data_IF_016868688549
#
_entry.id   IF_016868688549
#
_cell.length_a   1.000
_cell.length_b   1.000
_cell.length_c   1.000
_cell.angle_alpha   90.00
_cell.angle_beta   90.00
_cell.angle_gamma   90.00
#
_symmetry.space_group_name_H-M   'P 1'
#
loop_
_entity.id
_entity.type
_entity.pdbx_description
1 polymer ?
#
# COMPACT_ATOMS: atom_id res chain seq x y z
N UNK A 1 52.07 -59.83 17.89
CA UNK A 1 50.93 -59.00 18.78
C UNK A 1 51.50 -58.16 18.03
N UNK A 2 50.69 -56.94 17.90
CA UNK A 2 49.78 -56.91 16.53
C UNK A 2 50.17 -55.65 15.57
N UNK A 3 49.75 -54.95 14.44
CA UNK A 3 48.50 -54.65 13.58
C UNK A 3 49.19 -52.95 13.21
N UNK A 4 48.97 -52.51 12.39
CA UNK A 4 47.69 -52.75 11.27
C UNK A 4 48.37 -51.41 9.87
N UNK A 5 48.45 -51.58 9.03
CA UNK A 5 47.64 -51.47 7.57
C UNK A 5 47.88 -49.82 7.05
N UNK A 6 48.78 -49.55 6.30
CA UNK A 6 48.03 -48.29 4.74
C UNK A 6 47.20 -48.53 4.38
N UNK A 7 46.51 -48.26 3.76
CA UNK A 7 46.41 -48.16 2.07
C UNK A 7 45.37 -47.02 1.28
N UNK A 8 46.13 -46.35 0.10
CA UNK A 8 45.59 -45.39 -0.59
C UNK A 8 44.78 -46.31 -1.81
N UNK A 9 43.70 -45.23 -2.59
CA UNK A 9 43.66 -45.62 -3.56
C UNK A 9 42.88 -44.67 -4.13
N UNK A 10 43.34 -43.63 -4.92
CA UNK A 10 43.19 -43.61 -6.60
C UNK A 10 42.49 -43.70 -7.18
N UNK A 11 42.00 -42.41 -7.77
CA UNK A 11 40.91 -42.16 -9.14
C UNK A 11 41.06 -43.02 -10.28
N UNK A 12 39.85 -43.18 -10.76
CA UNK A 12 39.36 -43.42 -12.41
C UNK A 12 38.52 -43.28 -12.65
N UNK A 13 38.62 -42.75 -13.99
CA UNK A 13 37.91 -42.33 -15.39
C UNK A 13 37.45 -43.22 -16.17
N UNK A 14 36.28 -43.22 -16.40
CA UNK A 14 35.72 -44.28 -17.73
C UNK A 14 34.76 -43.29 -18.22
N UNK A 15 34.87 -43.78 -19.44
CA UNK A 15 33.80 -43.31 -20.51
C UNK A 15 32.37 -44.59 -20.72
N UNK A 16 31.28 -44.05 -21.02
CA UNK A 16 30.30 -44.69 -21.91
C UNK A 16 29.40 -43.79 -23.00
N UNK A 17 29.52 -43.94 -23.91
CA UNK A 17 28.81 -44.42 -25.13
C UNK A 17 27.42 -44.20 -25.36
N UNK A 18 27.10 -43.90 -26.44
CA UNK A 18 25.56 -43.81 -27.26
C UNK A 18 25.42 -44.64 -27.65
N UNK A 19 23.81 -45.29 -27.52
CA UNK A 19 22.94 -45.26 -28.34
C UNK A 19 21.46 -45.44 -27.32
N UNK A 20 20.20 -45.99 -28.44
CA UNK A 20 19.51 -45.25 -29.13
C UNK A 20 17.93 -45.07 -28.56
N UNK A 21 17.25 -43.63 -29.59
CA UNK A 21 16.13 -44.15 -29.40
C UNK A 21 14.78 -44.60 -29.58
N UNK A 22 13.93 -45.48 -28.97
CA UNK A 22 12.71 -46.17 -29.83
C UNK A 22 11.32 -45.17 -29.26
N UNK A 23 10.28 -44.65 -29.77
CA UNK A 23 9.32 -44.44 -30.04
C UNK A 23 7.96 -45.10 -29.45
N UNK A 24 6.99 -44.88 -28.77
CA UNK A 24 5.85 -45.97 -28.27
C UNK A 24 4.68 -44.40 -28.43
N UNK A 25 4.04 -44.90 -29.55
CA UNK A 25 2.49 -44.38 -30.34
C UNK A 25 1.63 -44.76 -29.14
N UNK A 26 0.72 -44.25 -28.77
CA UNK A 26 -1.01 -44.42 -28.58
C UNK A 26 -2.04 -43.84 -29.27
N UNK A 27 -2.70 -44.29 -29.87
CA UNK A 27 -2.94 -43.23 -30.73
C UNK A 27 -4.96 -44.12 -30.15
N UNK A 28 -5.54 -43.37 -29.98
CA UNK A 28 -7.50 -44.05 -30.24
C UNK A 28 -7.91 -42.65 -30.50
N UNK A 29 -8.83 -43.39 -31.95
CA UNK A 29 -9.78 -42.56 -32.93
C UNK A 29 -10.90 -41.79 -32.14
N UNK A 30 -11.01 -40.76 -32.60
CA UNK A 30 -12.49 -40.43 -33.70
C UNK A 30 -13.97 -40.77 -33.73
N UNK A 31 -14.71 -39.75 -33.41
CA UNK A 31 -15.61 -39.58 -34.05
C UNK A 31 -16.21 -38.78 -34.61
N UNK A 32 -17.07 -38.94 -36.11
CA UNK A 32 -17.08 -37.91 -37.01
C UNK A 32 -18.39 -37.03 -36.37
N UNK A 33 -18.78 -35.70 -36.82
CA UNK A 33 -19.67 -35.12 -36.80
C UNK A 33 -19.75 -34.00 -37.67
N UNK A 34 -19.60 -33.75 -39.21
CA UNK A 34 -19.81 -32.92 -40.34
C UNK A 34 -21.10 -32.74 -40.45
N UNK A 35 -22.04 -32.21 -41.23
CA UNK A 35 -22.87 -31.50 -41.56
C UNK A 35 -22.37 -30.12 -42.23
N UNK A 36 -22.45 -30.01 -43.41
CA UNK A 36 -21.86 -29.02 -44.42
C UNK A 36 -23.64 -28.42 -44.49
N UNK A 37 -23.58 -27.30 -44.98
CA UNK A 37 -24.07 -26.37 -46.33
C UNK A 37 -24.36 -24.86 -46.29
N UNK A 38 -23.86 -23.92 -46.94
CA UNK A 38 -24.34 -22.95 -47.10
C UNK A 38 -23.32 -21.50 -47.89
N UNK A 39 -22.85 -22.01 -48.67
CA UNK A 39 -21.88 -20.99 -49.85
C UNK A 39 -23.06 -19.68 -49.91
N UNK A 40 -22.90 -18.67 -50.13
CA UNK A 40 -23.15 -17.52 -51.25
C UNK A 40 -22.10 -16.26 -50.76
N UNK A 41 -21.00 -16.07 -52.35
CA UNK A 41 -20.54 -14.97 -52.64
C UNK A 41 -21.12 -14.01 -53.14
N UNK A 42 -20.55 -13.09 -52.66
CA UNK A 42 -21.47 -11.56 -53.69
C UNK A 42 -20.30 -10.37 -53.45
N UNK A 43 -19.42 -10.44 -54.30
CA UNK A 43 -18.91 -8.70 -54.58
C UNK A 43 -19.44 -7.76 -55.58
N UNK A 44 -19.36 -6.65 -55.61
CA UNK A 44 -19.08 -6.08 -56.30
C UNK A 44 -19.73 -4.19 -55.88
N UNK A 45 -18.70 -3.39 -56.72
CA UNK A 45 -18.06 -2.07 -56.09
C UNK A 45 -19.53 -0.81 -56.48
N UNK A 46 -19.21 0.25 -56.45
CA UNK A 46 -19.61 1.69 -55.45
C UNK A 46 -20.74 2.56 -55.96
N UNK A 47 -20.21 3.85 -54.87
CA UNK A 47 -21.21 4.99 -55.14
C UNK A 47 -21.67 5.54 -55.84
N UNK A 48 -22.37 6.92 -55.82
CA UNK A 48 -22.08 7.74 -56.25
C UNK A 48 -22.89 9.16 -55.51
N UNK A 49 -21.81 10.03 -55.08
CA UNK A 49 -22.11 11.10 -54.32
C UNK A 49 -22.86 12.34 -54.63
N UNK A 50 -23.36 13.15 -53.81
CA UNK A 50 -24.32 14.34 -53.97
C UNK A 50 -23.89 15.39 -52.98
N UNK A 51 -23.15 16.56 -53.40
CA UNK A 51 -23.08 18.09 -52.50
C UNK A 51 -24.31 19.13 -52.34
N UNK A 52 -24.69 19.45 -51.40
CA UNK A 52 -23.45 20.23 -50.89
C UNK A 52 -24.00 21.36 -49.91
N UNK A 53 -23.44 22.80 -48.85
CA UNK A 53 -23.93 23.91 -49.12
C UNK A 53 -24.99 23.94 -47.95
N UNK A 54 -23.63 24.19 -46.59
CA UNK A 54 -23.54 26.10 -46.23
C UNK A 54 -24.73 26.63 -45.14
N UNK A 55 -24.66 27.73 -44.32
CA UNK A 55 -25.14 27.29 -42.70
C UNK A 55 -25.78 28.71 -42.44
N UNK A 56 -26.00 28.47 -41.41
CA UNK A 56 -27.13 29.61 -41.04
C UNK A 56 -27.13 30.12 -39.16
N UNK A 57 -26.45 30.86 -38.64
CA UNK A 57 -26.91 31.83 -37.55
C UNK A 57 -27.29 33.13 -38.09
N UNK A 58 -27.88 34.12 -37.38
CA UNK A 58 -27.13 34.50 -36.04
C UNK A 58 -28.38 34.82 -35.07
N UNK A 59 -28.02 35.32 -33.84
CA UNK A 59 -28.93 35.52 -32.48
C UNK A 59 -29.25 36.69 -32.82
N UNK A 60 -29.60 38.03 -31.66
CA UNK A 60 -30.09 37.84 -30.63
C UNK A 60 -31.12 38.56 -29.86
N UNK A 61 -31.11 38.86 -28.13
CA UNK A 61 -31.72 39.42 -27.64
C UNK A 61 -33.16 38.67 -26.90
N UNK A 62 -33.05 38.91 -25.33
CA UNK A 62 -32.56 39.89 -24.10
C UNK A 62 -33.69 40.02 -22.90
N UNK A 63 -32.82 40.31 -21.55
CA UNK A 63 -33.54 40.88 -20.47
C UNK A 63 -33.71 39.96 -19.50
N UNK A 64 -32.94 40.34 -18.49
CA UNK A 64 -33.47 40.20 -16.77
C UNK A 64 -34.49 40.75 -16.53
N UNK A 65 -34.77 40.37 -15.17
CA UNK A 65 -34.94 41.65 -14.28
C UNK A 65 -34.74 41.12 -12.76
N UNK A 66 -34.52 41.75 -11.80
CA UNK A 66 -33.93 41.90 -10.80
C UNK A 66 -34.98 41.57 -9.20
N UNK A 67 -34.31 41.20 -8.28
CA UNK A 67 -34.98 41.22 -6.87
C UNK A 67 -35.99 42.61 -6.19
N UNK A 68 -36.59 42.38 -5.02
CA UNK A 68 -35.99 43.17 -4.13
C UNK A 68 -36.12 43.07 -2.56
N UNK A 69 -35.08 43.30 -1.66
CA UNK A 69 -35.28 43.43 -0.04
C UNK A 69 -35.97 44.31 0.32
N UNK A 70 -36.61 43.85 1.43
CA UNK A 70 -36.75 45.21 2.95
C UNK A 70 -37.99 44.49 3.98
N UNK A 71 -36.84 44.80 5.25
CA UNK A 71 -37.18 44.41 6.53
C UNK A 71 -38.25 45.41 6.61
N UNK A 72 -39.27 45.73 7.90
CA UNK A 72 -38.18 45.89 9.11
C UNK A 72 -39.00 45.37 10.86
N UNK A 73 -38.32 45.21 11.64
CA UNK A 73 -38.75 45.53 13.01
C UNK A 73 -38.80 44.49 14.18
N UNK A 74 -37.74 44.97 14.91
CA UNK A 74 -38.05 44.28 16.42
C UNK A 74 -39.17 45.12 17.13
N UNK A 75 -39.31 45.10 18.68
CA UNK A 75 -38.57 44.82 19.54
C UNK A 75 -38.55 43.90 20.89
N UNK A 76 -37.87 43.48 21.50
CA UNK A 76 -38.13 43.32 23.19
C UNK A 76 -38.24 42.54 24.03
N UNK A 77 -37.34 41.36 24.63
CA UNK A 77 -38.11 40.94 25.74
C UNK A 77 -38.27 41.67 26.59
N UNK A 78 -39.60 40.90 27.66
CA UNK A 78 -38.30 40.13 28.94
C UNK A 78 -38.69 38.96 29.27
N UNK A 79 -38.04 38.27 29.85
CA UNK A 79 -38.09 36.79 31.09
C UNK A 79 -39.31 37.46 31.92
N UNK A 80 -39.35 36.54 33.35
CA UNK A 80 -38.76 35.49 33.54
C UNK A 80 -39.82 34.63 34.18
N UNK A 81 -39.70 33.24 34.57
CA UNK A 81 -40.32 32.66 35.79
C UNK A 81 -41.43 31.65 35.76
N UNK A 82 -41.15 30.19 35.47
CA UNK A 82 -41.62 29.42 36.81
C UNK A 82 -43.13 28.99 36.59
N UNK A 83 -43.83 28.04 36.60
CA UNK A 83 -44.36 26.99 37.42
C UNK A 83 -44.94 26.22 36.30
N UNK A 84 -45.08 24.38 36.75
CA UNK A 84 -45.20 23.32 36.66
C UNK A 84 -46.19 22.44 38.05
N UNK A 85 -47.65 22.11 37.37
CA UNK A 85 -48.21 21.81 38.95
C UNK A 85 -47.64 20.13 39.38
N UNK A 86 -47.98 20.23 40.68
CA UNK A 86 -47.51 18.98 41.59
C UNK A 86 -48.43 17.76 41.48
N UNK A 87 -47.95 16.72 41.76
CA UNK A 87 -47.97 15.44 42.44
C UNK A 87 -49.45 14.69 42.15
N UNK A 88 -49.11 13.25 42.09
CA UNK A 88 -48.57 11.91 42.67
C UNK A 88 -48.25 11.06 42.72
N UNK A 89 -46.70 10.15 43.06
CA UNK A 89 -46.75 9.28 43.70
C UNK A 89 -46.76 7.41 43.54
N UNK A 90 -46.45 7.11 43.16
CA UNK A 90 -45.00 5.90 43.72
C UNK A 90 -44.71 4.95 43.39
N UNK A 91 -43.81 3.89 43.81
CA UNK A 91 -42.34 3.75 44.44
C UNK A 91 -41.39 2.77 43.93
N UNK A 92 -40.13 3.40 44.56
CA UNK A 92 -38.69 2.93 44.16
C UNK A 92 -38.19 1.31 44.25
N UNK A 93 -36.72 1.63 43.43
CA UNK A 93 -35.39 0.64 44.04
C UNK A 93 -34.86 1.40 43.20
N UNK A 94 -32.94 1.15 43.63
CA UNK A 94 -32.08 2.04 43.90
C UNK A 94 -30.79 1.46 42.85
N UNK A 95 -30.10 2.71 42.78
CA UNK A 95 -29.35 3.19 41.53
C UNK A 95 -28.29 2.00 41.35
N UNK A 96 -28.14 2.23 40.09
CA UNK A 96 -26.79 1.97 39.87
C UNK A 96 -25.49 2.77 39.53
N UNK A 97 -24.26 2.47 39.93
CA UNK A 97 -23.28 3.79 39.91
C UNK A 97 -22.19 3.38 38.20
N UNK A 98 -22.06 4.51 37.90
CA UNK A 98 -21.88 5.27 37.00
C UNK A 98 -20.48 4.13 36.50
N UNK A 99 -20.01 3.91 35.25
CA UNK A 99 -18.49 3.64 35.46
C UNK A 99 -17.36 4.33 35.29
N UNK A 100 -16.55 4.29 35.86
CA UNK A 100 -15.06 5.14 35.91
C UNK A 100 -14.21 4.27 34.92
N UNK A 101 -13.48 4.86 34.11
CA UNK A 101 -12.12 4.61 33.56
C UNK A 101 -11.19 3.86 34.50
N UNK A 102 -10.60 2.41 34.17
CA UNK A 102 -9.52 2.16 34.72
C UNK A 102 -7.71 3.03 34.64
N UNK A 103 -7.37 3.46 35.74
CA UNK A 103 -6.38 4.06 35.71
C UNK A 103 -4.77 3.07 35.36
N UNK A 104 -3.93 3.28 34.59
CA UNK A 104 -3.07 2.64 34.16
C UNK A 104 -1.94 2.05 35.87
N UNK A 105 -1.05 0.53 35.48
CA UNK A 105 -0.61 0.19 36.40
C UNK A 105 1.12 0.95 36.84
N UNK A 106 1.74 1.03 37.79
CA UNK A 106 2.83 1.60 37.85
C UNK A 106 4.07 1.13 37.06
N UNK A 107 5.14 0.82 36.78
CA UNK A 107 5.76 0.43 36.62
C UNK A 107 6.89 -0.28 37.46
N UNK A 108 7.07 -1.87 37.23
CA UNK A 108 7.82 -2.44 38.38
C UNK A 108 9.66 -2.26 38.04
N UNK A 109 10.34 -1.87 39.10
CA UNK A 109 11.79 -1.66 39.01
C UNK A 109 12.20 -3.43 39.78
N UNK A 110 12.34 -4.45 38.83
CA UNK A 110 13.71 -5.29 39.33
C UNK A 110 14.90 -4.97 39.48
N UNK A 111 15.80 -4.90 40.39
CA UNK A 111 16.83 -4.64 41.03
C UNK A 111 17.58 -6.09 40.57
N UNK A 112 18.59 -6.45 40.31
CA UNK A 112 19.29 -7.82 40.18
C UNK A 112 19.74 -7.65 41.70
N UNK A 113 19.99 -9.38 41.90
CA UNK A 113 20.70 -9.53 43.35
C UNK A 113 22.29 -8.92 43.22
N UNK A 114 23.10 -8.73 44.43
CA UNK A 114 24.18 -8.48 44.67
C UNK A 114 24.96 -10.25 44.90
N UNK A 115 25.80 -10.40 44.44
CA UNK A 115 27.02 -11.38 44.64
C UNK A 115 28.15 -10.75 44.93
N UNK A 116 29.00 -10.95 46.31
CA UNK A 116 30.35 -10.48 46.55
C UNK A 116 30.87 -12.01 46.17
N UNK A 117 32.47 -11.82 45.92
CA UNK A 117 33.18 -12.51 47.04
C UNK A 117 34.34 -11.47 47.57
N UNK A 118 34.91 -12.06 49.08
CA UNK A 118 36.03 -12.41 49.33
C UNK A 118 37.20 -12.31 48.57
N UNK A 119 38.34 -11.24 50.11
CA UNK A 119 39.20 -10.64 49.79
C UNK A 119 40.61 -11.48 49.58
N UNK A 120 41.74 -11.21 48.45
CA UNK A 120 42.99 -11.12 48.24
C UNK A 120 43.71 -11.72 49.73
N UNK A 121 44.80 -12.41 48.90
CA UNK A 121 46.47 -11.93 48.98
C UNK A 121 47.40 -11.96 48.05
N UNK A 122 47.91 -10.80 47.53
CA UNK A 122 49.44 -10.01 47.05
C UNK A 122 49.95 -11.21 46.00
N UNK A 123 50.47 -10.26 45.22
CA UNK A 123 51.74 -9.96 44.38
C UNK A 123 53.06 -11.14 44.37
N UNK A 124 53.27 -11.33 43.15
CA UNK A 124 54.60 -11.02 42.35
C UNK A 124 54.88 -10.64 41.22
N UNK A 125 56.17 -10.39 40.04
CA UNK A 125 56.31 -9.08 40.01
C UNK A 125 56.81 -9.83 38.17
N UNK A 126 55.91 -8.74 37.04
CA UNK A 126 56.63 -8.31 35.94
C UNK A 126 57.29 -9.01 35.20
N UNK A 127 56.37 -10.07 33.69
CA UNK A 127 56.90 -9.34 32.60
C UNK A 127 55.97 -8.84 31.46
N UNK A 128 55.67 -7.96 30.82
CA UNK A 128 54.87 -7.68 29.81
C UNK A 128 55.61 -8.09 28.18
N UNK A 129 54.64 -8.84 27.68
CA UNK A 129 54.68 -9.59 26.14
C UNK A 129 54.46 -8.00 25.26
N UNK A 130 55.25 -7.29 24.59
CA UNK A 130 55.22 -6.15 23.52
C UNK A 130 54.41 -6.77 22.49
N UNK A 131 52.95 -6.41 22.52
CA UNK A 131 52.04 -6.03 21.48
C UNK A 131 52.52 -5.35 20.07
N UNK A 132 52.58 -6.53 19.20
CA UNK A 132 52.67 -5.77 17.58
C UNK A 132 51.81 -4.85 17.07
N UNK A 133 52.50 -3.73 16.54
CA UNK A 133 51.53 -2.28 15.83
C UNK A 133 50.61 -2.77 14.78
N UNK A 134 49.27 -2.63 15.78
CA UNK A 134 47.57 -2.63 15.06
C UNK A 134 47.93 -2.07 13.91
N UNK A 135 47.85 -2.22 12.75
CA UNK A 135 47.94 -2.36 10.81
C UNK A 135 46.59 -1.53 10.65
N UNK A 136 46.22 -0.39 11.02
CA UNK A 136 44.97 0.64 10.59
C UNK A 136 44.62 0.38 9.22
N UNK A 137 43.54 -0.01 8.98
CA UNK A 137 42.78 -0.33 7.56
C UNK A 137 42.49 1.20 6.90
N UNK A 138 42.74 0.54 5.52
CA UNK A 138 42.74 1.42 4.62
C UNK A 138 41.14 2.08 4.79
N UNK A 139 40.97 3.43 5.73
CA UNK A 139 39.91 4.35 4.88
C UNK A 139 39.60 4.61 3.47
N UNK A 140 38.38 3.98 2.95
CA UNK A 140 38.31 3.64 1.96
C UNK A 140 37.01 4.62 1.89
N UNK A 141 36.73 6.01 1.80
CA UNK A 141 35.67 6.97 1.53
C UNK A 141 34.61 6.20 0.69
N UNK A 142 33.53 6.04 0.88
CA UNK A 142 32.39 5.62 0.32
C UNK A 142 32.20 6.16 -1.04
N UNK A 143 32.16 5.94 -2.02
CA UNK A 143 32.10 6.72 -3.17
C UNK A 143 31.11 7.13 -3.80
N UNK A 144 30.81 8.70 -3.83
CA UNK A 144 29.26 9.29 -3.83
C UNK A 144 28.44 8.14 -4.60
N UNK A 145 27.06 8.41 -4.05
CA UNK A 145 26.04 7.15 -4.81
C UNK A 145 26.23 7.85 -6.44
N UNK A 146 25.55 6.56 -7.52
CA UNK A 146 25.59 6.71 -8.69
C UNK A 146 24.35 8.08 -8.44
N UNK A 147 24.36 9.01 -9.99
CA UNK A 147 23.48 9.45 -10.00
C UNK A 147 22.23 8.85 -10.01
N UNK A 148 20.94 9.48 -10.20
CA UNK A 148 19.61 8.94 -9.87
C UNK A 148 19.81 8.38 -11.95
N UNK A 149 18.97 7.07 -11.61
CA UNK A 149 18.42 6.56 -12.64
C UNK A 149 17.11 7.77 -13.35
N UNK A 150 18.11 8.01 -14.49
CA UNK A 150 17.75 9.18 -15.01
C UNK A 150 16.36 9.41 -15.62
N UNK A 151 15.75 10.37 -15.17
CA UNK A 151 14.45 10.81 -15.65
C UNK A 151 13.22 10.28 -14.42
N UNK A 152 13.54 9.55 -12.97
CA UNK A 152 12.42 9.19 -12.38
C UNK A 152 12.30 10.75 -11.80
N UNK A 153 10.87 11.89 -11.48
CA UNK A 153 10.95 12.67 -10.44
C UNK A 153 10.67 12.13 -9.05
N UNK A 154 10.84 13.68 -8.28
CA UNK A 154 11.35 13.39 -6.62
C UNK A 154 9.77 14.38 -6.53
N UNK A 155 8.72 14.88 -7.70
CA UNK A 155 7.46 15.17 -6.83
C UNK A 155 6.66 14.24 -6.29
N UNK A 156 5.98 14.51 -5.40
CA UNK A 156 4.61 14.04 -4.78
C UNK A 156 3.74 14.01 -5.41
N UNK A 157 3.20 12.50 -6.26
CA UNK A 157 1.68 12.64 -6.78
C UNK A 157 0.99 12.36 -6.01
N UNK A 158 0.08 13.11 -6.35
CA UNK A 158 -1.79 12.91 -5.03
C UNK A 158 -2.84 13.16 -5.96
N UNK A 159 -2.47 12.80 -7.35
CA UNK A 159 -3.42 12.53 -8.41
C UNK A 159 -3.19 11.48 -9.47
N UNK A 160 -4.80 11.01 -10.59
CA UNK A 160 -4.87 10.42 -10.70
C UNK A 160 -4.05 10.55 -12.67
N UNK A 161 -3.42 9.69 -13.60
CA UNK A 161 -2.58 9.62 -14.55
C UNK A 161 -3.64 10.59 -15.47
N UNK A 162 -4.71 10.34 -15.47
CA UNK A 162 -6.36 10.64 -16.87
C UNK A 162 -6.66 11.62 -15.84
N UNK A 163 -7.00 12.20 -16.86
CA UNK A 163 -8.14 13.69 -16.54
C UNK A 163 -10.11 12.92 -16.88
N UNK A 164 -10.26 13.86 -16.34
CA UNK A 164 -11.91 13.31 -16.31
C UNK A 164 -11.99 12.60 -14.72
N UNK A 165 -13.36 12.15 -14.63
CA UNK A 165 -14.09 11.57 -13.27
C UNK A 165 -12.91 10.31 -12.73
N UNK A 166 -11.88 10.68 -12.62
CA UNK A 166 -10.85 9.43 -12.70
C UNK A 166 -10.80 9.63 -10.82
N UNK A 167 -10.45 8.05 -10.00
CA UNK A 167 -10.10 8.19 -8.83
C UNK A 167 -8.54 7.02 -9.00
N UNK A 168 -8.06 6.85 -7.85
CA UNK A 168 -6.63 6.18 -7.75
C UNK A 168 -7.38 5.68 -6.07
N UNK A 169 -7.19 4.50 -6.06
CA UNK A 169 -7.08 3.39 -4.78
C UNK A 169 -6.32 2.45 -4.33
N UNK A 170 -5.86 3.65 -2.97
CA UNK A 170 -4.59 3.00 -2.65
C UNK A 170 -4.45 2.76 -1.36
N UNK A 171 -3.61 1.18 -0.66
CA UNK A 171 -3.75 0.61 0.42
C UNK A 171 -2.67 0.09 0.77
N UNK A 172 -2.33 0.56 2.16
CA UNK A 172 -1.11 0.87 3.02
C UNK A 172 -1.13 0.22 4.13
N UNK A 173 0.05 -0.34 4.56
CA UNK A 173 1.06 -1.25 5.82
C UNK A 173 0.44 -2.86 5.42
N UNK A 174 -0.23 -3.47 4.40
CA UNK A 174 0.14 -4.64 4.04
C UNK A 174 1.28 -4.75 3.13
N UNK A 175 1.34 -6.77 3.12
CA UNK A 175 -0.44 -7.73 3.20
C UNK A 175 -0.27 -8.10 4.65
N UNK A 176 -1.50 -8.05 4.62
CA UNK A 176 -2.51 -8.63 6.25
C UNK A 176 -3.52 -9.58 5.97
N UNK A 177 -4.41 -9.72 7.17
CA UNK A 177 -5.73 -10.33 7.39
C UNK A 177 -7.06 -9.79 6.24
N UNK A 178 -6.65 -8.18 5.99
CA UNK A 178 -7.70 -7.72 4.85
C UNK A 178 -7.29 -7.78 3.37
N UNK A 179 -6.26 -8.20 3.32
CA UNK A 179 -5.66 -7.47 1.97
C UNK A 179 -6.45 -8.74 1.26
N UNK A 180 -6.63 -9.98 1.51
CA UNK A 180 -7.68 -10.97 0.58
C UNK A 180 -8.98 -10.56 0.84
N UNK A 181 -9.82 -10.11 1.35
CA UNK A 181 -10.79 -9.47 0.93
C UNK A 181 -10.97 -8.08 0.42
N UNK A 182 -10.06 -7.45 0.32
CA UNK A 182 -10.00 -6.17 -0.60
C UNK A 182 -9.61 -6.44 -1.75
N UNK A 183 -8.59 -7.31 -2.24
CA UNK A 183 -8.41 -8.16 -3.69
C UNK A 183 -9.85 -8.56 -4.19
N UNK A 184 -10.94 -9.21 -3.00
CA UNK A 184 -12.61 -10.05 -3.68
C UNK A 184 -13.47 -8.89 -4.25
N UNK A 185 -13.05 -8.23 -3.41
CA UNK A 185 -14.11 -6.69 -3.65
C UNK A 185 -13.43 -5.53 -5.02
N UNK A 186 -12.31 -5.62 -4.96
CA UNK A 186 -11.76 -4.91 -6.45
C UNK A 186 -11.80 -5.95 -7.03
N UNK A 187 -11.64 -7.57 -7.88
CA UNK A 187 -12.24 -8.67 -8.24
C UNK A 187 -13.67 -7.99 -8.67
N UNK A 188 -14.03 -8.31 -8.12
CA UNK A 188 -15.86 -8.21 -8.42
C UNK A 188 -16.18 -7.22 -8.99
N UNK A 189 -15.65 -5.79 -8.90
CA UNK A 189 -15.71 -4.52 -9.39
C UNK A 189 -14.69 -3.96 -10.60
N UNK A 190 -14.43 -5.13 -11.24
CA UNK A 190 -12.66 -5.24 -12.41
C UNK A 190 -12.27 -4.16 -12.28
N UNK A 191 -11.64 -3.69 -10.88
CA UNK A 191 -10.88 -2.65 -10.82
C UNK A 191 -9.85 -3.05 -10.36
N UNK A 192 -8.36 -1.95 -10.27
CA UNK A 192 -7.21 -2.27 -9.91
C UNK A 192 -7.10 -1.25 -8.88
N UNK A 193 -5.74 -1.27 -8.24
CA UNK A 193 -5.44 -0.15 -7.32
C UNK A 193 -4.07 -0.14 -6.93
N UNK A 194 -3.53 0.62 -6.70
CA UNK A 194 -1.97 1.10 -5.60
C UNK A 194 -1.70 0.31 -4.18
N UNK A 195 -1.04 -0.97 -3.80
CA UNK A 195 -0.59 -1.44 -2.86
C UNK A 195 0.67 -1.25 -2.11
N UNK A 196 0.83 -0.05 -1.44
CA UNK A 196 1.55 0.16 -0.89
C UNK A 196 2.05 -0.57 0.16
N UNK A 197 3.25 -1.57 -0.03
CA UNK A 197 3.57 -2.80 1.34
C UNK A 197 4.89 -2.27 2.03
N UNK A 198 4.26 -3.32 3.35
CA UNK A 198 5.79 -2.90 4.20
C UNK A 198 6.21 -4.15 3.93
N UNK A 199 8.09 -3.74 3.32
CA UNK A 199 8.36 -5.21 3.43
C UNK A 199 8.52 -6.48 4.38
N UNK A 200 8.91 -6.02 5.74
CA UNK A 200 8.35 -7.20 6.06
C UNK A 200 6.97 -8.12 6.07
N UNK A 201 5.91 -7.25 6.10
CA UNK A 201 4.61 -7.84 5.41
C UNK A 201 4.73 -8.72 3.93
N UNK A 202 5.49 -8.14 3.02
CA UNK A 202 5.61 -8.87 2.04
C UNK A 202 6.41 -9.92 1.93
N UNK A 203 7.14 -9.69 2.73
CA UNK A 203 8.16 -11.53 2.94
C UNK A 203 7.15 -12.46 3.89
N UNK A 204 6.43 -11.56 4.94
CA UNK A 204 5.33 -12.78 5.35
C UNK A 204 4.48 -13.48 4.76
N UNK A 205 3.90 -13.02 4.25
CA UNK A 205 2.77 -12.98 3.28
C UNK A 205 2.93 -13.02 1.49
N UNK A 206 3.98 -13.76 1.14
CA UNK A 206 4.47 -13.75 -0.23
C UNK A 206 3.32 -14.48 -1.60
N UNK A 207 2.24 -14.98 -0.84
CA UNK A 207 0.94 -15.61 -1.47
C UNK A 207 0.16 -13.95 -1.71
N UNK A 208 0.00 -13.32 -0.77
CA UNK A 208 -0.78 -12.34 -1.09
C UNK A 208 -0.13 -11.22 -2.02
N UNK A 209 1.03 -10.99 -1.54
CA UNK A 209 2.10 -10.14 -3.05
C UNK A 209 1.69 -10.66 -4.22
N UNK A 210 1.81 -11.87 -4.81
CA UNK A 210 1.55 -12.69 -5.82
C UNK A 210 -0.10 -12.36 -6.42
N UNK A 211 -0.58 -12.67 -5.32
CA UNK A 211 -2.09 -12.03 -5.98
C UNK A 211 -2.50 -11.13 -5.82
N UNK A 212 -2.03 -9.47 -5.14
CA UNK A 212 -1.80 -8.49 -6.11
C UNK A 212 -1.42 -8.21 -7.41
N UNK A 213 -0.13 -8.88 -7.85
CA UNK A 213 0.37 -8.95 -8.89
C UNK A 213 -0.48 -9.48 -10.07
N UNK A 214 -0.69 -10.52 -9.67
CA UNK A 214 -2.08 -11.32 -10.16
C UNK A 214 -2.80 -10.56 -10.45
N UNK A 215 -3.99 -10.13 -9.61
CA UNK A 215 -5.10 -9.04 -10.07
C UNK A 215 -4.13 -8.11 -10.62
N UNK A 216 -3.57 -7.60 -11.61
CA UNK A 216 -3.17 -6.64 -12.01
C UNK A 216 -2.64 -5.10 -11.20
N UNK A 217 -2.67 -5.48 -9.86
CA UNK A 217 -2.58 -4.26 -9.42
C UNK A 217 -0.95 -3.70 -9.18
N UNK A 218 -1.09 -2.42 -9.14
CA UNK A 218 0.46 -1.86 -8.69
C UNK A 218 0.99 -2.06 -7.38
N UNK A 219 2.23 -2.13 -7.27
CA UNK A 219 3.08 -2.41 -6.19
C UNK A 219 3.79 -0.92 -5.65
N UNK A 220 4.05 -0.97 -4.92
CA UNK A 220 4.23 0.51 -3.90
C UNK A 220 5.34 -0.07 -2.83
N UNK A 221 6.75 0.36 -3.10
CA UNK A 221 7.08 0.28 -1.48
C UNK A 221 6.30 1.56 -0.06
N UNK A 222 6.57 0.77 1.19
CA UNK A 222 6.09 1.35 2.06
C UNK A 222 6.98 1.13 3.35
N UNK A 223 8.48 1.32 2.80
CA UNK A 223 9.39 0.85 3.57
C UNK A 223 9.58 -0.66 4.24
N UNK A 224 10.89 -1.07 5.10
CA UNK A 224 10.89 -2.39 5.62
C UNK A 224 10.01 -2.83 6.97
N UNK A 225 10.03 -1.58 7.94
CA UNK A 225 9.33 -1.84 8.83
C UNK A 225 8.15 -0.74 9.23
N UNK A 226 7.97 0.14 8.56
CA UNK A 226 7.14 1.11 9.07
C UNK A 226 7.52 2.32 9.70
N UNK A 227 8.55 2.93 10.13
CA UNK A 227 9.16 3.30 11.10
C UNK A 227 8.29 4.61 11.04
N UNK A 228 8.19 5.33 12.56
CA UNK A 228 7.71 6.79 12.98
C UNK A 228 8.60 7.66 13.32
N UNK A 229 8.77 8.85 13.59
CA UNK A 229 8.55 9.79 12.73
C UNK A 229 9.31 9.63 11.50
N UNK A 230 9.13 8.87 9.83
CA UNK A 230 10.21 8.70 8.83
C UNK A 230 10.70 9.90 8.48
N UNK A 231 9.96 10.76 8.60
CA UNK A 231 10.77 12.34 8.38
C UNK A 231 11.95 12.50 8.91
N UNK A 232 12.11 11.99 10.26
CA UNK A 232 13.34 12.47 11.15
C UNK A 232 14.27 11.01 10.86
N UNK A 233 14.24 9.98 10.03
CA UNK A 233 15.45 9.31 10.15
C UNK A 233 17.10 9.97 9.70
N UNK A 234 17.50 9.20 10.02
CA UNK A 234 19.19 9.63 8.89
C UNK A 234 18.76 9.41 7.45
N UNK A 235 19.89 9.76 6.59
CA UNK A 235 20.09 9.74 4.94
C UNK A 235 19.79 8.11 4.96
N UNK A 236 21.23 7.53 6.03
CA UNK A 236 21.57 6.16 5.82
C UNK A 236 20.51 5.11 6.38
N UNK A 237 19.23 5.56 7.08
CA UNK A 237 18.41 4.59 7.65
C UNK A 237 17.36 5.04 6.61
N UNK A 238 17.07 6.40 6.15
CA UNK A 238 15.90 6.42 5.22
C UNK A 238 16.09 5.45 3.72
N UNK A 239 18.00 5.23 3.38
CA UNK A 239 18.71 4.71 2.51
C UNK A 239 18.02 3.23 2.36
N UNK A 240 18.27 2.84 3.82
CA UNK A 240 18.20 1.21 4.28
C UNK A 240 16.42 0.82 3.99
N UNK A 241 15.92 1.78 4.35
CA UNK A 241 14.36 1.60 4.81
C UNK A 241 13.77 1.47 3.30
N UNK A 242 14.01 2.33 2.10
CA UNK A 242 13.66 2.66 0.88
C UNK A 242 13.81 1.31 0.16
N UNK A 243 15.63 0.72 0.43
CA UNK A 243 16.22 0.10 -1.06
C UNK A 243 15.31 -1.16 -0.41
N UNK A 244 15.58 -1.69 1.09
CA UNK A 244 15.24 -3.12 1.02
C UNK A 244 14.43 -3.73 1.32
N UNK A 245 12.95 -2.51 1.71
CA UNK A 245 11.80 -2.07 1.78
C UNK A 245 11.53 -3.35 0.36
N UNK A 246 11.71 -2.09 -0.70
CA UNK A 246 11.34 -2.36 -2.17
C UNK A 246 11.78 -3.83 -2.46
N UNK A 247 13.15 -4.08 -2.15
CA UNK A 247 13.28 -5.63 -2.73
C UNK A 247 12.97 -6.87 -2.23
N UNK A 248 12.40 -6.61 -1.13
CA UNK A 248 11.43 -7.58 -0.03
C UNK A 248 10.12 -7.74 -0.52
N UNK A 249 9.64 -6.73 -1.27
CA UNK A 249 8.36 -6.84 -1.99
C UNK A 249 8.51 -7.46 -3.71
N UNK A 250 9.84 -7.46 -3.84
CA UNK A 250 10.26 -7.84 -5.50
C UNK A 250 10.35 -9.46 -5.13
N UNK A 251 11.13 -9.56 -3.96
CA UNK A 251 11.29 -10.98 -3.71
C UNK A 251 10.31 -11.83 -3.54
N UNK A 252 8.78 -11.29 -3.07
CA UNK A 252 7.55 -11.89 -2.74
C UNK A 252 6.80 -11.92 -3.50
N UNK A 253 6.87 -11.27 -4.72
CA UNK A 253 6.20 -11.10 -5.78
C UNK A 253 6.57 -12.20 -6.77
N UNK A 254 7.71 -11.99 -6.46
CA UNK A 254 8.55 -13.15 -7.28
C UNK A 254 8.92 -12.76 -8.83
N UNK A 255 9.52 -13.57 -9.95
CA UNK A 255 10.42 -13.12 -10.76
C UNK A 255 9.59 -12.46 -11.97
N UNK A 256 9.80 -10.81 -12.47
CA UNK A 256 9.52 -10.13 -13.27
C UNK A 256 8.62 -8.98 -12.15
N UNK A 257 8.10 -8.88 -10.99
CA UNK A 257 7.65 -8.38 -9.64
C UNK A 257 8.53 -6.73 -10.18
N UNK A 258 7.84 -5.84 -10.59
CA UNK A 258 8.23 -4.10 -10.60
C UNK A 258 7.40 -3.34 -9.12
N UNK A 259 8.29 -2.73 -8.71
CA UNK A 259 7.92 -2.00 -8.15
C UNK A 259 8.21 -0.43 -8.35
N UNK A 260 7.35 0.42 -8.76
CA UNK A 260 7.83 1.63 -9.19
C UNK A 260 7.20 2.74 -8.29
N UNK A 261 6.97 2.87 -7.48
CA UNK A 261 6.55 3.57 -6.34
C UNK A 261 7.00 3.42 -4.63
N UNK A 262 7.21 4.69 -4.20
CA UNK A 262 7.12 4.83 -2.66
C UNK A 262 6.46 5.82 -2.00
N UNK A 263 5.88 5.25 -1.19
CA UNK A 263 5.17 6.37 -0.25
C UNK A 263 5.65 6.34 1.63
N UNK A 264 5.82 7.08 1.83
CA UNK A 264 6.84 7.73 3.05
C UNK A 264 5.55 7.36 4.19
N UNK A 265 6.39 6.80 5.24
CA UNK A 265 5.29 6.07 6.46
C UNK A 265 4.58 7.22 7.14
N UNK A 266 3.27 7.24 7.09
CA UNK A 266 2.31 8.83 7.27
C UNK A 266 2.74 9.89 7.14
N UNK A 267 3.32 9.95 5.45
CA UNK A 267 3.17 11.32 4.95
C UNK A 267 4.43 11.76 4.71
N UNK A 268 5.08 11.98 5.75
CA UNK A 268 6.58 12.01 5.97
C UNK A 268 7.68 12.40 4.96
N UNK A 269 7.37 12.99 4.07
CA UNK A 269 8.39 13.54 2.50
C UNK A 269 9.07 14.76 3.37
N UNK A 270 10.64 14.61 2.77
CA UNK A 270 11.87 14.96 2.66
C UNK A 270 12.26 15.18 1.50
N UNK A 271 12.87 16.18 1.60
CA UNK A 271 13.57 16.65 -0.21
C UNK A 271 14.78 15.43 -0.10
N UNK A 272 15.31 14.62 1.13
CA UNK A 272 16.22 13.78 0.97
C UNK A 272 15.48 12.53 0.66
N UNK A 273 14.29 12.27 1.43
CA UNK A 273 13.57 10.73 0.95
C UNK A 273 13.14 10.60 -0.17
N UNK A 274 12.42 11.86 -0.93
CA UNK A 274 12.18 11.66 -2.06
C UNK A 274 13.08 11.74 -3.44
N UNK A 275 14.43 12.01 -3.11
CA UNK A 275 15.88 11.99 -4.07
C UNK A 275 16.05 10.75 -3.96
N UNK A 276 16.33 9.89 -2.77
CA UNK A 276 16.40 8.63 -2.69
C UNK A 276 15.59 7.61 -3.37
N UNK A 277 14.18 7.84 -2.94
CA UNK A 277 13.16 7.24 -3.90
C UNK A 277 13.39 7.36 -5.37
N UNK A 278 13.72 8.32 -6.29
CA UNK A 278 13.81 8.99 -7.07
C UNK A 278 15.00 7.96 -8.00
N UNK A 279 15.86 8.31 -6.98
CA UNK A 279 17.63 7.37 -7.44
C UNK A 279 17.17 5.94 -7.47
N UNK A 280 16.13 5.18 -6.50
CA UNK A 280 16.18 3.91 -6.61
C UNK A 280 14.83 3.52 -7.86
N UNK A 281 14.41 4.76 -8.70
CA UNK A 281 13.67 4.34 -9.91
C UNK A 281 12.23 4.35 -9.23
N UNK A 282 11.90 4.54 -7.88
CA UNK A 282 10.66 5.18 -7.35
C UNK A 282 9.81 6.12 -7.32
N UNK A 283 8.73 6.37 -7.93
CA UNK A 283 8.35 7.64 -7.19
C UNK A 283 7.16 7.49 -6.30
N UNK A 284 7.43 9.27 -5.54
CA UNK A 284 6.64 9.40 -4.73
C UNK A 284 5.41 9.48 -4.58
N UNK A 285 4.66 9.01 -3.48
CA UNK A 285 2.95 8.49 -3.79
C UNK A 285 2.24 9.20 -2.49
N UNK A 286 1.84 10.57 -2.47
CA UNK A 286 0.93 10.85 -1.63
C UNK A 286 -0.62 10.07 -1.92
N UNK A 287 -1.16 11.49 -1.69
CA UNK A 287 -3.11 11.02 -1.42
C UNK A 287 -3.36 12.69 -1.52
N UNK A 288 -4.84 12.40 -1.84
CA UNK A 288 -5.87 14.07 -1.85
C UNK A 288 -7.61 13.88 -1.13
N UNK A 289 -7.43 12.59 -0.03
CA UNK A 289 -8.39 12.01 0.25
C UNK A 289 -7.76 10.87 1.20
N UNK A 290 -8.53 11.94 2.71
CA UNK A 290 -7.98 10.81 4.14
C UNK A 290 -9.00 10.27 4.67
N UNK A 291 -9.42 9.57 4.81
CA UNK A 291 -10.89 9.23 5.32
C UNK A 291 -10.17 8.88 7.08
N UNK A 292 -8.78 8.29 7.30
CA UNK A 292 -8.48 8.06 8.59
C UNK A 292 -9.20 6.65 8.92
N UNK A 293 -9.17 5.70 8.27
CA UNK A 293 -9.54 4.45 8.32
C UNK A 293 -8.54 3.45 8.68
N UNK A 294 -7.83 3.91 9.31
CA UNK A 294 -6.10 3.32 10.23
C UNK A 294 -6.69 3.52 12.13
N UNK A 295 -7.37 4.48 11.75
CA UNK A 295 -8.13 4.99 13.25
C UNK A 295 -9.27 4.66 13.94
N UNK A 296 -9.82 3.68 13.02
CA UNK A 296 -11.12 3.25 12.98
C UNK A 296 -12.41 3.90 13.72
N UNK A 297 -12.52 5.15 12.72
CA UNK A 297 -13.91 5.65 13.26
C UNK A 297 -14.92 5.63 12.68
N UNK A 298 -15.42 4.25 12.18
CA UNK A 298 -16.52 4.04 11.80
C UNK A 298 -16.95 4.24 10.04
N UNK A 299 -17.61 3.06 9.88
CA UNK A 299 -17.59 2.41 8.51
C UNK A 299 -18.24 4.01 7.86
N UNK A 300 -19.13 4.58 8.67
CA UNK A 300 -20.20 5.84 8.04
C UNK A 300 -19.00 6.99 7.93
N UNK A 301 -18.06 7.32 8.80
CA UNK A 301 -17.53 8.02 8.81
C UNK A 301 -16.12 8.40 7.82
N UNK A 302 -15.94 6.92 7.27
CA UNK A 302 -15.11 6.23 6.00
C UNK A 302 -15.80 7.15 5.09
N UNK A 303 -16.79 6.25 4.95
CA UNK A 303 -17.69 6.71 3.28
C UNK A 303 -17.83 7.61 3.41
N UNK A 304 -18.76 8.65 4.53
CA UNK A 304 -18.74 10.23 4.43
C UNK A 304 -17.71 11.35 3.78
N UNK A 305 -16.01 10.95 4.54
CA UNK A 305 -15.08 11.46 4.27
C UNK A 305 -14.72 11.12 3.32
N UNK A 306 -14.76 9.91 2.28
CA UNK A 306 -14.39 9.96 0.80
C UNK A 306 -15.53 10.11 -0.11
N UNK A 307 -16.54 10.79 0.23
CA UNK A 307 -17.66 10.98 -0.69
C UNK A 307 -17.84 12.46 -0.95
N UNK A 308 -17.37 13.25 0.63
CA UNK A 308 -16.90 14.50 0.65
C UNK A 308 -16.01 15.34 0.20
N UNK A 309 -14.89 14.34 -0.05
CA UNK A 309 -13.64 14.96 -0.04
C UNK A 309 -13.32 14.59 -2.02
N UNK A 310 -13.83 13.44 -2.28
CA UNK A 310 -13.50 13.35 -3.48
C UNK A 310 -13.63 14.20 -4.75
N UNK A 311 -12.39 14.17 -5.52
CA UNK A 311 -12.64 15.45 -6.53
C UNK A 311 -12.23 14.58 -7.82
N UNK A 312 -12.50 14.99 -8.88
CA UNK A 312 -11.81 13.81 -10.59
C UNK A 312 -10.58 14.40 -10.31
N UNK A 313 -9.93 13.18 -10.49
CA UNK A 313 -8.64 12.79 -10.58
C UNK A 313 -8.19 12.43 -8.95
N UNK A 314 -8.50 12.08 -7.97
CA UNK A 314 -8.15 11.99 -6.36
C UNK A 314 -7.51 10.97 -5.97
N UNK A 315 -6.22 11.34 -5.34
CA UNK A 315 -5.97 9.39 -4.74
C UNK A 315 -6.54 9.70 -3.68
N UNK A 316 -7.12 8.45 -3.44
CA UNK A 316 -7.58 7.74 -2.27
C UNK A 316 -6.45 6.67 -1.11
N UNK A 317 -6.54 7.43 -0.09
CA UNK A 317 -5.76 6.75 0.90
C UNK A 317 -6.40 5.73 1.81
N UNK A 318 -6.50 4.51 2.09
CA UNK A 318 -6.92 3.69 2.98
C UNK A 318 -6.03 2.60 3.13
N UNK A 319 -6.05 1.49 4.08
CA UNK A 319 -5.38 0.84 4.61
C UNK A 319 -6.20 -0.62 4.71
N UNK A 320 -5.01 -1.57 4.23
CA UNK A 320 -5.36 -3.02 4.33
C UNK A 320 -4.28 -3.79 5.23
N UNK A 321 -3.42 -3.20 5.60
CA UNK A 321 -2.74 -3.90 6.91
C UNK A 321 -2.57 -2.99 8.31
N UNK A 322 -1.45 -3.14 9.17
CA UNK A 322 -1.96 -2.27 10.21
C UNK A 322 -2.61 -2.38 11.65
N UNK A 323 -2.77 -3.79 11.73
CA UNK A 323 -4.05 -4.12 12.55
C UNK A 323 -5.36 -4.46 12.18
N UNK A 324 -6.66 -4.23 12.92
CA UNK A 324 -8.15 -4.50 12.35
C UNK A 324 -8.53 -3.14 11.48
N UNK A 325 -8.68 -3.27 9.95
CA UNK A 325 -9.21 -3.07 8.84
C UNK A 325 -10.46 -3.74 8.63
N UNK A 326 -11.00 -4.62 9.15
CA UNK A 326 -12.89 -4.49 9.14
C UNK A 326 -13.40 -3.21 8.47
N UNK A 327 -13.42 -2.57 8.85
CA UNK A 327 -14.22 -1.67 8.37
C UNK A 327 -14.16 -0.44 7.05
N UNK A 328 -12.38 -0.70 6.95
CA UNK A 328 -12.10 -0.21 5.26
C UNK A 328 -12.88 -1.18 4.57
N UNK A 329 -12.64 -2.47 5.01
CA UNK A 329 -12.85 -3.60 3.94
C UNK A 329 -14.66 -3.38 3.79
N UNK A 330 -15.56 -2.80 4.76
CA UNK A 330 -17.00 -2.84 4.89
C UNK A 330 -17.36 -1.78 4.37
N UNK A 331 -16.04 -0.55 4.32
CA UNK A 331 -16.51 0.89 3.59
C UNK A 331 -15.75 0.55 1.77
N UNK A 332 -15.35 -0.08 1.86
CA UNK A 332 -15.19 -0.53 0.13
C UNK A 332 -16.30 -1.12 -0.55
N UNK A 333 -17.24 -1.64 0.76
CA UNK A 333 -17.97 -2.42 -0.25
C UNK A 333 -19.55 -1.69 -0.93
N UNK A 334 -19.37 -0.27 0.07
CA UNK A 334 -20.34 0.92 0.19
C UNK A 334 -19.89 1.78 -1.26
N UNK A 335 -17.98 1.78 -0.88
CA UNK A 335 -17.52 3.12 -2.03
C UNK A 335 -17.69 2.76 -3.23
N UNK A 336 -17.17 1.26 -3.47
CA UNK A 336 -17.18 0.60 -5.16
C UNK A 336 -18.48 1.08 -5.71
N UNK A 337 -19.69 0.42 -5.35
CA UNK A 337 -21.10 0.87 -6.29
C UNK A 337 -21.37 2.47 -6.13
N UNK A 338 -21.03 2.83 -5.40
CA UNK A 338 -21.15 4.56 -5.35
C UNK A 338 -20.15 5.39 -6.47
N UNK A 339 -18.64 4.67 -6.51
CA UNK A 339 -18.66 5.54 -7.68
C UNK A 339 -18.91 4.78 -8.89
N UNK A 340 -19.32 3.35 -9.01
CA UNK A 340 -19.94 3.14 -10.33
C UNK A 340 -20.89 4.02 -10.59
N UNK A 341 -21.69 4.70 -9.82
CA UNK A 341 -23.13 5.26 -10.13
C UNK A 341 -22.97 6.80 -10.06
N UNK A 342 -21.87 7.25 -9.77
CA UNK A 342 -20.95 8.25 -10.09
C UNK A 342 -20.68 8.69 -11.33
N UNK A 343 -20.29 7.57 -12.22
CA UNK A 343 -19.52 7.74 -13.33
C UNK A 343 -18.19 7.81 -12.84
N UNK A 344 -17.76 7.69 -11.90
CA UNK A 344 -16.14 7.35 -11.65
C UNK A 344 -15.12 6.16 -12.01
N UNK A 345 -14.10 6.27 -13.06
CA UNK A 345 -13.27 5.42 -13.29
C UNK A 345 -12.36 5.17 -12.37
N UNK A 346 -11.72 3.94 -11.68
CA UNK A 346 -10.96 3.30 -10.96
C UNK A 346 -9.26 3.62 -12.10
N UNK A 347 -8.52 4.19 -11.66
CA UNK A 347 -7.29 4.11 -12.46
C UNK A 347 -5.62 4.44 -11.37
N UNK A 348 -4.89 4.19 -11.96
CA UNK A 348 -3.80 4.36 -11.28
C UNK A 348 -3.82 5.52 -10.78
N UNK A 349 -2.35 6.19 -9.86
CA UNK A 349 -1.86 7.51 -9.52
C UNK A 349 -1.12 8.11 -11.02
N UNK A 350 -0.74 9.63 -11.38
CA UNK A 350 -0.23 10.07 -12.25
C UNK A 350 1.12 9.31 -12.64
N UNK A 351 1.35 8.92 -14.21
CA UNK A 351 2.97 8.57 -13.99
C UNK A 351 3.82 9.49 -14.30
#
# INVERSE_FOLDING_TARGET
MPEHATSQRASSSARHRRRPLVAGCIAVAAALGLTACGTANGALQPQPSVTASGPVTPAPSASSPAAPASSPGGPTSPGPSSSTPVAPSEPGTPGTPKPTAPKPPPPSTSKPPTHAPAQSPAQGPTHAPATPPATRPPTTTPAPPPPPASGVSTSVVSSTASGGRTVALTFDDGPGPATGPVLDLLARYGVRATFCLVGQQASANPALVKRIVAGGHRLCDHTVDHPQPFAALSHDRAVYEISEGKDMIVQAGGPGTKVSWFRAPGGGFTADNQRIAADLGLRPLGWSVDPRDWSRPGVASIVSTVKSQLRPGGVVLMHDGGGDRSQTVAALKQLLPWLVVQGYHVDFPAS
#
